data_IF_535506168874
#
_entry.id   IF_535506168874
#
_cell.length_a   1.000
_cell.length_b   1.000
_cell.length_c   1.000
_cell.angle_alpha   90.00
_cell.angle_beta   90.00
_cell.angle_gamma   90.00
#
_symmetry.space_group_name_H-M   'P 1'
#
loop_
_entity.id
_entity.type
_entity.pdbx_description
1 polymer ?
#
# COMPACT_ATOMS: atom_id res chain seq x y z
N UNK A 1 20.14 -1.97 -16.98
CA UNK A 1 20.25 -2.20 -15.36
C UNK A 1 19.08 -3.17 -14.87
N UNK A 2 19.15 -3.65 -13.98
CA UNK A 2 18.57 -4.82 -13.65
C UNK A 2 17.24 -3.73 -13.18
N UNK A 3 15.77 -4.25 -13.64
CA UNK A 3 14.29 -3.64 -12.95
C UNK A 3 14.15 -4.62 -12.06
N UNK A 4 14.01 -4.62 -10.81
CA UNK A 4 13.29 -5.06 -9.96
C UNK A 4 11.74 -5.15 -10.04
N UNK A 5 11.16 -6.07 -9.22
CA UNK A 5 10.06 -6.66 -9.57
C UNK A 5 9.23 -5.30 -8.81
N UNK A 6 8.19 -5.20 -9.49
CA UNK A 6 7.30 -4.02 -9.21
C UNK A 6 5.95 -4.90 -8.48
N UNK A 7 5.90 -4.68 -7.00
CA UNK A 7 4.72 -5.54 -6.39
C UNK A 7 3.73 -3.92 -5.96
N UNK A 8 2.65 -3.45 -6.51
CA UNK A 8 2.03 -2.56 -6.57
C UNK A 8 0.74 -3.41 -5.34
N UNK A 9 0.79 -2.83 -3.81
CA UNK A 9 -0.08 -3.10 -2.60
C UNK A 9 -1.68 -2.32 -2.91
N UNK A 10 -1.74 -2.23 -3.48
CA UNK A 10 -3.32 -1.45 -4.11
C UNK A 10 -4.27 -1.59 -3.04
N UNK A 11 -4.17 -0.56 -1.61
CA UNK A 11 -5.39 -0.77 -1.01
C UNK A 11 -6.60 -0.58 -1.67
N UNK A 12 -6.82 -1.62 -2.12
CA UNK A 12 -8.60 -1.32 -2.50
C UNK A 12 -9.62 -0.85 -1.10
N UNK A 13 -9.72 0.52 -1.46
CA UNK A 13 -11.15 0.83 -0.20
C UNK A 13 -12.35 0.46 -1.09
N UNK A 14 -13.13 -0.36 -0.55
CA UNK A 14 -14.10 -1.34 -0.81
C UNK A 14 -14.86 -0.36 0.10
N UNK A 15 -15.43 0.51 -0.56
CA UNK A 15 -16.40 1.14 -0.31
C UNK A 15 -17.41 0.45 0.44
N UNK A 16 -17.57 0.66 2.08
CA UNK A 16 -18.47 0.79 3.37
C UNK A 16 -18.14 -0.65 3.91
N UNK A 17 -17.96 -0.63 5.01
CA UNK A 17 -17.97 -1.73 5.73
C UNK A 17 -16.75 -2.86 6.19
N UNK A 18 -15.90 -1.97 7.24
CA UNK A 18 -14.91 -2.96 7.60
C UNK A 18 -14.69 -4.10 7.15
N UNK A 19 -13.44 -4.39 6.54
CA UNK A 19 -11.94 -4.86 6.15
C UNK A 19 -11.26 -4.52 5.21
N UNK A 20 -9.80 -4.47 6.00
CA UNK A 20 -8.62 -3.99 4.84
C UNK A 20 -8.80 -5.59 4.12
N UNK A 21 -8.56 -5.06 3.12
CA UNK A 21 -8.52 -6.07 2.06
C UNK A 21 -7.53 -5.81 0.90
N UNK A 22 -6.32 -6.22 1.26
CA UNK A 22 -5.31 -6.21 0.38
C UNK A 22 -5.25 -6.76 -0.74
N UNK A 23 -5.82 -6.43 -1.99
CA UNK A 23 -5.98 -6.69 -2.93
C UNK A 23 -4.55 -6.37 -4.09
N UNK A 24 -3.87 -7.47 -3.89
CA UNK A 24 -2.80 -7.33 -4.57
C UNK A 24 -2.62 -7.67 -6.23
N UNK A 25 -2.74 -6.90 -7.24
CA UNK A 25 -2.68 -6.90 -8.44
C UNK A 25 -1.24 -6.93 -9.45
N UNK A 26 -0.95 -7.81 -10.34
CA UNK A 26 0.16 -7.05 -11.20
C UNK A 26 -1.07 -6.29 -12.42
N UNK A 27 -0.41 -5.44 -12.73
CA UNK A 27 -0.88 -4.52 -14.01
C UNK A 27 0.37 -5.14 -15.46
N UNK A 28 -0.44 -6.20 -15.78
CA UNK A 28 -0.20 -6.76 -17.49
C UNK A 28 -0.28 -5.36 -18.35
N UNK A 29 1.44 -4.72 -19.39
CA UNK A 29 1.10 -4.08 -19.92
C UNK A 29 0.53 -4.73 -21.11
N UNK A 30 -0.61 -4.06 -21.69
CA UNK A 30 -1.40 -4.92 -22.91
C UNK A 30 -2.44 -4.15 -23.46
N UNK A 31 -2.31 -3.15 -24.32
CA UNK A 31 -3.47 -2.36 -25.31
C UNK A 31 -5.08 -1.69 -24.43
N UNK A 32 -4.53 -0.68 -24.09
CA UNK A 32 -5.70 -0.05 -24.39
C UNK A 32 -5.66 1.58 -25.12
N UNK A 33 -7.10 1.40 -26.29
CA UNK A 33 -7.28 2.35 -27.29
C UNK A 33 -7.41 3.68 -26.22
N UNK A 34 -7.17 4.42 -27.45
CA UNK A 34 -7.24 5.94 -26.77
C UNK A 34 -8.97 6.39 -26.75
N UNK A 35 -8.91 6.93 -25.16
CA UNK A 35 -10.04 7.59 -25.04
C UNK A 35 -9.44 9.12 -24.95
N UNK A 36 -10.13 9.51 -26.06
CA UNK A 36 -9.68 11.18 -26.11
C UNK A 36 -10.38 12.01 -25.16
N UNK A 37 -10.15 12.18 -24.25
CA UNK A 37 -10.86 13.51 -23.31
C UNK A 37 -10.37 14.78 -23.71
N UNK A 38 -11.40 15.97 -24.05
CA UNK A 38 -11.58 17.23 -24.31
C UNK A 38 -11.24 18.36 -23.39
N UNK A 39 -10.42 18.87 -23.32
CA UNK A 39 -9.98 20.04 -22.39
C UNK A 39 -11.12 21.24 -21.88
N UNK A 40 -11.02 21.58 -21.08
CA UNK A 40 -11.29 23.12 -21.06
C UNK A 40 -10.57 24.07 -20.31
N UNK A 41 -10.10 24.84 -21.13
CA UNK A 41 -10.42 26.16 -20.42
C UNK A 41 -8.79 26.43 -19.15
N UNK A 42 -7.72 27.21 -18.95
CA UNK A 42 -7.10 27.47 -17.63
C UNK A 42 -7.96 28.68 -17.44
N UNK A 43 -7.45 28.62 -15.76
CA UNK A 43 -7.53 30.35 -15.20
C UNK A 43 -6.18 30.02 -14.34
N UNK A 44 -5.84 31.02 -14.36
CA UNK A 44 -4.41 31.69 -13.44
C UNK A 44 -4.73 31.48 -12.34
N UNK A 45 -3.98 31.02 -10.74
CA UNK A 45 -3.79 31.33 -9.75
C UNK A 45 -2.07 31.06 -9.50
N UNK A 46 -1.43 32.05 -9.45
CA UNK A 46 -0.09 32.47 -9.43
C UNK A 46 0.34 32.24 -8.05
N UNK A 47 0.77 30.81 -7.33
CA UNK A 47 1.34 30.83 -6.07
C UNK A 47 2.89 31.28 -5.43
N UNK A 48 2.94 32.10 -5.31
CA UNK A 48 4.23 32.65 -4.89
C UNK A 48 5.06 31.38 -3.90
N UNK A 49 6.28 31.11 -3.77
CA UNK A 49 6.73 30.24 -3.14
C UNK A 49 7.73 31.20 -2.07
N UNK A 50 7.71 31.98 -0.90
CA UNK A 50 8.57 32.08 -0.24
C UNK A 50 9.47 31.67 0.54
N UNK A 51 11.09 31.57 0.09
CA UNK A 51 12.29 30.40 0.66
C UNK A 51 11.82 30.87 2.54
N UNK A 52 11.07 29.89 3.03
CA UNK A 52 11.41 29.78 4.45
C UNK A 52 12.28 28.29 5.16
N UNK A 53 13.49 29.03 5.62
CA UNK A 53 15.15 28.51 6.12
C UNK A 53 14.36 26.97 6.75
N UNK A 54 15.28 25.91 6.53
CA UNK A 54 15.04 25.01 7.17
C UNK A 54 16.53 24.58 7.91
N UNK A 55 15.97 25.28 8.85
CA UNK A 55 16.81 24.63 10.48
C UNK A 55 16.20 24.72 11.55
N UNK A 56 15.17 23.47 11.70
CA UNK A 56 14.31 22.71 12.90
C UNK A 56 14.89 21.46 13.01
N UNK A 57 15.33 21.13 14.02
CA UNK A 57 15.86 19.71 14.48
C UNK A 57 14.63 18.96 14.94
N UNK A 58 14.06 18.06 13.83
CA UNK A 58 12.65 17.23 14.66
C UNK A 58 14.08 16.45 15.61
N UNK A 59 13.61 16.58 16.60
CA UNK A 59 13.79 15.19 17.76
C UNK A 59 12.82 14.28 17.58
N UNK A 60 13.30 13.10 16.70
CA UNK A 60 12.29 12.00 15.79
C UNK A 60 12.93 10.60 16.51
N UNK A 61 13.05 10.49 18.14
CA UNK A 61 13.25 9.57 19.16
C UNK A 61 12.28 8.53 19.41
N UNK A 62 11.54 8.64 19.21
CA UNK A 62 10.24 8.10 19.22
C UNK A 62 9.07 7.16 18.22
N UNK A 63 9.00 8.17 17.51
CA UNK A 63 7.47 7.65 16.52
C UNK A 63 7.67 6.18 15.54
N UNK A 64 9.52 5.70 15.25
CA UNK A 64 9.67 4.53 15.02
C UNK A 64 9.31 3.63 15.68
N UNK A 65 9.67 3.64 16.75
CA UNK A 65 9.53 2.79 17.73
C UNK A 65 8.04 2.17 18.16
N UNK A 66 7.35 3.60 18.26
CA UNK A 66 5.77 3.06 18.66
C UNK A 66 4.87 2.86 17.21
N UNK A 67 5.44 3.26 16.10
CA UNK A 67 4.96 2.29 14.65
C UNK A 67 4.98 0.30 14.89
N UNK A 68 6.44 0.53 14.82
CA UNK A 68 6.89 -0.82 15.00
C UNK A 68 6.76 -1.92 16.16
N UNK A 69 6.24 -0.98 17.55
CA UNK A 69 5.68 -2.12 18.13
C UNK A 69 3.88 -2.18 18.05
N UNK A 70 3.38 -1.15 17.27
CA UNK A 70 1.80 -1.86 16.68
C UNK A 70 2.17 -2.67 15.68
N UNK A 71 3.12 -2.40 14.81
CA UNK A 71 2.91 -3.72 13.56
C UNK A 71 3.48 -4.50 13.72
N UNK A 72 4.47 -5.09 15.00
CA UNK A 72 4.93 -6.32 15.41
C UNK A 72 3.69 -6.79 16.70
N UNK A 73 2.84 -5.90 17.20
CA UNK A 73 1.62 -7.07 17.66
C UNK A 73 0.48 -7.01 16.32
N UNK A 74 -0.06 -6.58 15.23
CA UNK A 74 -0.30 -6.83 14.22
C UNK A 74 0.11 -8.08 13.39
N UNK A 75 1.40 -8.24 13.43
CA UNK A 75 2.12 -9.46 12.73
C UNK A 75 1.93 -10.36 14.37
N UNK A 76 1.68 -10.67 14.96
CA UNK A 76 2.19 -11.64 15.98
C UNK A 76 0.62 -12.43 16.12
N UNK A 77 -0.05 -11.80 15.21
CA UNK A 77 -1.66 -12.91 15.31
C UNK A 77 -1.33 -13.59 14.42
N UNK A 78 -0.60 -13.68 13.27
CA UNK A 78 -0.66 -13.53 11.37
C UNK A 78 0.09 -15.75 11.99
N UNK A 79 -1.10 -16.54 11.64
CA UNK A 79 -0.16 -17.67 11.59
C UNK A 79 1.04 -18.07 10.66
N UNK A 80 1.49 -17.14 9.47
CA UNK A 80 2.07 -17.18 8.30
C UNK A 80 3.51 -17.08 8.59
N UNK A 81 3.53 -15.87 9.74
CA UNK A 81 4.96 -15.49 10.18
C UNK A 81 5.34 -15.73 11.97
N UNK A 82 6.48 -16.08 12.26
CA UNK A 82 7.32 -16.43 13.30
C UNK A 82 7.91 -15.51 13.88
N UNK A 83 7.72 -14.50 14.44
CA UNK A 83 8.59 -13.26 14.62
C UNK A 83 9.63 -12.76 16.39
N UNK A 84 10.70 -13.43 16.33
CA UNK A 84 11.37 -12.58 17.19
C UNK A 84 12.28 -11.70 17.27
N UNK A 85 12.87 -10.98 17.99
CA UNK A 85 13.41 -9.43 18.10
C UNK A 85 14.46 -10.06 18.61
N UNK A 86 15.59 -9.68 17.94
CA UNK A 86 17.17 -9.87 18.21
C UNK A 86 17.82 -8.95 19.19
N UNK A 87 18.40 -9.64 20.51
CA UNK A 87 18.70 -8.62 21.49
C UNK A 87 17.85 -8.07 22.11
N UNK A 88 16.44 -8.05 21.81
CA UNK A 88 15.27 -7.42 22.89
C UNK A 88 15.07 -6.15 21.99
N UNK A 89 16.00 -6.28 20.63
CA UNK A 89 16.28 -4.72 19.56
C UNK A 89 14.97 -4.41 18.77
N UNK A 90 13.78 -3.55 19.16
CA UNK A 90 12.80 -3.64 18.07
C UNK A 90 13.00 -2.92 16.45
N UNK A 91 14.08 -2.22 16.67
CA UNK A 91 14.50 -2.30 14.99
C UNK A 91 15.21 -3.16 14.09
N UNK A 92 15.47 -4.54 14.73
CA UNK A 92 15.40 -5.89 14.47
C UNK A 92 14.63 -6.89 14.75
N UNK A 93 14.53 -7.58 13.88
CA UNK A 93 13.40 -8.41 13.52
C UNK A 93 14.31 -9.84 13.14
N UNK A 94 14.14 -11.08 13.55
CA UNK A 94 14.31 -12.45 13.05
C UNK A 94 12.74 -12.70 12.53
N UNK A 95 12.73 -13.18 11.46
CA UNK A 95 11.59 -13.40 10.73
C UNK A 95 11.68 -15.18 10.73
N UNK A 96 10.59 -16.26 10.96
CA UNK A 96 10.79 -17.37 9.74
C UNK A 96 8.96 -17.00 9.32
N UNK A 97 9.24 -17.46 8.04
CA UNK A 97 8.38 -17.02 6.92
C UNK A 97 7.83 -18.29 6.65
N UNK A 98 6.64 -18.32 6.57
CA UNK A 98 5.94 -19.77 6.04
C UNK A 98 4.80 -19.52 4.79
N UNK A 99 5.50 -20.24 4.00
CA UNK A 99 4.37 -20.20 2.85
C UNK A 99 3.79 -21.13 2.63
N UNK A 100 2.43 -20.96 2.78
CA UNK A 100 0.63 -21.81 2.53
C UNK A 100 0.24 -21.80 1.72
N UNK A 101 0.91 -22.20 0.50
CA UNK A 101 0.28 -21.99 -0.66
C UNK A 101 1.15 -23.58 -1.87
N UNK A 102 -0.34 -24.41 -1.76
CA UNK A 102 -0.20 -25.25 -2.58
C UNK A 102 0.15 -25.47 -3.86
N UNK A 103 0.17 -24.59 -4.90
CA UNK A 103 0.70 -24.27 -5.82
C UNK A 103 1.73 -23.50 -6.06
N UNK A 104 2.37 -22.87 -4.92
CA UNK A 104 4.06 -23.09 -5.44
C UNK A 104 5.05 -23.88 -4.85
N UNK A 105 6.15 -23.65 -5.45
CA UNK A 105 7.08 -24.37 -5.87
C UNK A 105 7.85 -24.41 -4.13
N UNK A 106 7.59 -23.45 -2.90
CA UNK A 106 8.09 -23.18 -1.95
C UNK A 106 7.44 -23.62 -0.95
N UNK A 107 6.04 -24.61 -0.83
CA UNK A 107 4.92 -24.41 -0.22
C UNK A 107 5.54 -25.44 0.97
N UNK A 108 4.88 -25.27 2.17
CA UNK A 108 5.54 -25.75 3.52
C UNK A 108 6.92 -25.68 3.98
N UNK A 109 7.47 -24.47 3.00
CA UNK A 109 8.96 -23.67 3.73
C UNK A 109 8.71 -23.09 5.27
N UNK A 110 9.61 -23.12 5.91
CA UNK A 110 9.98 -22.54 6.57
C UNK A 110 11.18 -21.17 6.55
N UNK A 111 11.21 -20.30 6.15
CA UNK A 111 12.44 -19.34 5.67
C UNK A 111 13.07 -18.21 6.50
N UNK A 112 13.82 -18.78 7.31
CA UNK A 112 14.21 -17.43 8.45
C UNK A 112 15.21 -16.61 7.67
N UNK A 113 14.14 -15.22 8.09
CA UNK A 113 14.92 -13.98 7.46
C UNK A 113 14.98 -12.91 8.79
N UNK A 114 16.01 -12.14 8.20
CA UNK A 114 16.19 -10.73 9.00
C UNK A 114 15.68 -9.71 8.49
N UNK A 115 14.79 -8.94 9.42
CA UNK A 115 14.35 -7.15 9.18
C UNK A 115 15.35 -6.21 9.89
N UNK A 116 15.80 -5.33 9.24
CA UNK A 116 16.48 -4.31 9.77
C UNK A 116 15.62 -2.96 9.71
N UNK A 117 15.69 -2.45 10.49
CA UNK A 117 14.97 -0.56 10.55
C UNK A 117 16.01 0.79 10.71
N UNK A 118 15.99 1.39 10.31
CA UNK A 118 16.16 2.32 10.84
C UNK A 118 15.45 3.64 11.87
N UNK A 119 15.92 4.60 12.29
CA UNK A 119 15.52 5.38 13.62
C UNK A 119 14.12 6.31 12.54
N UNK A 120 14.73 6.30 11.28
CA UNK A 120 13.39 7.54 10.30
C UNK A 120 12.25 6.31 9.45
N UNK A 121 12.02 5.20 10.52
CA UNK A 121 10.68 4.54 9.57
C UNK A 121 9.72 4.84 10.29
N UNK A 122 8.89 5.50 9.41
CA UNK A 122 8.70 4.28 7.69
C UNK A 122 9.21 5.50 6.98
N UNK A 123 10.13 6.62 7.37
CA UNK A 123 10.31 7.32 6.18
C UNK A 123 11.03 6.59 4.79
N UNK A 124 11.94 5.68 5.84
CA UNK A 124 12.89 5.05 4.89
C UNK A 124 12.55 3.81 5.18
N UNK A 125 12.75 2.85 4.12
CA UNK A 125 12.51 1.48 4.03
C UNK A 125 12.98 0.85 4.85
N UNK A 126 12.51 -0.41 5.58
CA UNK A 126 13.34 -1.55 5.80
C UNK A 126 14.62 -2.46 5.22
N UNK A 127 15.41 -2.72 5.78
CA UNK A 127 16.17 -3.74 5.11
C UNK A 127 15.84 -5.58 5.19
N UNK A 128 15.82 -6.22 4.16
CA UNK A 128 15.21 -7.84 4.56
C UNK A 128 16.33 -8.50 4.02
N UNK A 129 16.48 -9.30 4.39
CA UNK A 129 17.78 -10.49 3.81
C UNK A 129 16.94 -11.94 4.57
N UNK A 130 17.07 -13.08 3.35
CA UNK A 130 16.74 -14.36 3.47
C UNK A 130 18.42 -14.84 4.66
N UNK A 131 18.23 -15.31 5.77
CA UNK A 131 19.56 -15.91 6.50
C UNK A 131 20.01 -17.39 5.77
N UNK A 132 19.12 -18.39 5.17
CA UNK A 132 18.88 -19.27 4.64
C UNK A 132 18.92 -18.96 3.11
N UNK A 133 20.12 -19.68 2.70
CA UNK A 133 19.97 -19.86 1.08
C UNK A 133 18.94 -19.84 0.06
N UNK A 134 18.43 -19.20 -0.69
CA UNK A 134 17.31 -19.46 -1.14
C UNK A 134 17.86 -18.96 -2.41
N UNK A 135 17.58 -20.35 -3.96
CA UNK A 135 17.50 -20.30 -5.32
C UNK A 135 16.36 -19.92 -5.76
N UNK A 136 16.81 -18.80 -6.49
CA UNK A 136 15.13 -18.09 -6.65
C UNK A 136 15.67 -16.52 -7.91
N UNK A 137 15.14 -16.72 -8.53
CA UNK A 137 15.66 -15.67 -9.86
C UNK A 137 15.80 -14.07 -9.29
N UNK A 138 15.07 -13.53 -7.77
CA UNK A 138 14.74 -12.21 -7.80
C UNK A 138 15.82 -12.33 -5.87
N UNK A 139 16.56 -13.30 -5.51
CA UNK A 139 17.45 -13.03 -4.35
C UNK A 139 18.90 -13.73 -4.92
N UNK A 140 19.28 -12.79 -4.55
CA UNK A 140 20.97 -12.35 -4.29
C UNK A 140 21.79 -13.76 -3.61
N UNK A 141 22.91 -14.13 -3.66
CA UNK A 141 23.43 -15.21 -3.30
C UNK A 141 23.42 -14.77 -1.70
N UNK A 142 23.94 -13.82 -1.47
CA UNK A 142 23.90 -13.17 -0.30
C UNK A 142 22.33 -12.82 0.95
N UNK A 143 21.51 -13.14 0.05
CA UNK A 143 20.23 -13.76 0.58
C UNK A 143 19.15 -12.37 0.68
N UNK A 144 19.84 -11.12 0.26
CA UNK A 144 19.24 -10.19 -0.14
C UNK A 144 18.15 -10.21 -1.40
N UNK A 145 17.20 -8.84 -1.33
CA UNK A 145 16.25 -9.39 -2.35
C UNK A 145 16.08 -7.71 -3.53
N UNK A 146 15.88 -8.52 -4.54
CA UNK A 146 15.57 -7.12 -5.81
C UNK A 146 14.30 -7.07 -5.71
N UNK A 147 13.47 -6.06 -5.19
CA UNK A 147 11.64 -5.72 -5.06
C UNK A 147 11.67 -4.24 -5.03
N UNK A 148 11.22 -3.55 -5.53
CA UNK A 148 10.84 -2.04 -5.75
C UNK A 148 10.49 -1.59 -4.47
N UNK A 149 9.22 -2.31 -3.98
CA UNK A 149 9.12 -1.74 -2.26
C UNK A 149 10.49 -1.42 -1.16
N UNK A 150 11.16 -2.02 -1.65
CA UNK A 150 12.43 -1.68 -0.92
C UNK A 150 13.35 -0.66 -1.43
N UNK A 151 13.04 -0.04 -2.43
CA UNK A 151 14.01 0.73 -3.02
C UNK A 151 13.72 2.45 -2.30
N UNK A 152 14.56 3.13 -1.75
CA UNK A 152 14.33 4.85 -0.95
C UNK A 152 13.32 5.51 -1.99
N UNK A 153 12.34 6.08 -1.38
CA UNK A 153 11.41 6.78 -1.47
C UNK A 153 11.81 8.19 -2.78
N UNK A 154 11.31 8.24 -3.83
CA UNK A 154 11.19 9.06 -4.75
C UNK A 154 10.93 9.04 -6.59
N UNK A 155 11.36 9.45 -7.15
CA UNK A 155 11.51 9.70 -8.24
C UNK A 155 12.97 9.24 -9.10
N UNK A 156 13.09 8.05 -9.53
CA UNK A 156 14.36 7.92 -10.20
C UNK A 156 14.20 7.40 -12.03
N UNK A 157 14.45 8.32 -12.55
CA UNK A 157 14.51 8.73 -14.16
C UNK A 157 14.99 7.42 -14.71
N UNK A 158 16.06 6.95 -13.66
CA UNK A 158 16.97 5.87 -14.65
C UNK A 158 16.05 4.10 -14.71
N UNK A 159 15.82 3.94 -13.11
CA UNK A 159 15.61 3.00 -13.41
C UNK A 159 14.02 2.67 -14.43
N UNK A 160 13.43 3.24 -14.16
CA UNK A 160 11.93 3.45 -14.89
C UNK A 160 10.91 2.65 -14.23
N UNK A 161 11.22 2.64 -12.77
CA UNK A 161 10.03 2.44 -11.59
C UNK A 161 9.27 3.70 -11.32
N UNK A 162 7.85 3.57 -10.96
CA UNK A 162 6.68 4.74 -11.29
C UNK A 162 7.54 4.88 -9.54
N UNK A 163 7.42 6.28 -8.80
CA UNK A 163 7.19 6.20 -7.58
C UNK A 163 6.18 5.65 -6.52
N UNK A 164 4.85 5.37 -7.14
CA UNK A 164 4.12 4.34 -6.60
C UNK A 164 4.42 2.95 -6.37
N UNK A 165 5.74 2.71 -6.80
CA UNK A 165 6.14 1.21 -6.96
C UNK A 165 7.13 1.20 -6.02
N UNK A 166 7.74 2.26 -5.44
CA UNK A 166 8.89 2.53 -4.51
C UNK A 166 8.20 1.97 -2.83
N UNK A 167 8.98 2.42 -1.99
CA UNK A 167 8.60 2.40 -0.86
C UNK A 167 8.30 3.72 -0.31
N UNK A 168 7.23 3.93 0.31
CA UNK A 168 6.30 5.16 0.50
C UNK A 168 5.77 4.79 2.38
N UNK A 169 5.63 5.79 3.11
CA UNK A 169 5.78 5.58 4.81
C UNK A 169 4.48 5.18 4.51
N UNK A 170 3.15 5.31 3.92
CA UNK A 170 1.74 4.20 3.81
C UNK A 170 2.24 2.69 4.07
N UNK A 171 3.43 2.10 3.35
CA UNK A 171 3.54 0.95 3.44
C UNK A 171 4.08 0.22 5.33
N UNK A 172 3.83 -0.96 5.16
CA UNK A 172 4.08 -1.65 6.91
C UNK A 172 4.65 -2.68 6.52
N UNK A 173 5.27 -3.15 7.18
CA UNK A 173 6.18 -4.22 7.45
C UNK A 173 5.53 -5.42 6.89
N UNK A 174 4.20 -5.88 6.93
CA UNK A 174 2.93 -6.36 6.52
C UNK A 174 2.76 -6.42 5.07
N UNK A 175 2.72 -5.83 4.33
CA UNK A 175 3.02 -5.33 3.05
C UNK A 175 4.21 -5.50 2.33
N UNK A 176 5.12 -5.53 3.17
CA UNK A 176 6.65 -5.68 2.23
C UNK A 176 6.80 -7.45 3.05
N UNK A 177 6.41 -8.06 3.76
CA UNK A 177 6.10 -9.74 3.85
C UNK A 177 5.69 -10.36 2.88
N UNK A 178 4.44 -9.85 2.40
CA UNK A 178 3.12 -10.48 1.37
C UNK A 178 3.94 -10.14 0.12
N UNK A 179 4.63 -8.93 -0.09
CA UNK A 179 5.14 -8.56 -1.35
C UNK A 179 6.47 -9.28 -1.82
N UNK A 180 7.30 -10.14 -0.71
CA UNK A 180 8.27 -11.37 -0.58
C UNK A 180 7.46 -12.62 -1.16
N UNK A 181 6.30 -13.27 -0.28
CA UNK A 181 5.82 -14.35 -0.65
C UNK A 181 4.99 -14.18 -1.84
N UNK A 182 4.31 -13.60 -2.47
CA UNK A 182 3.98 -13.61 -3.69
C UNK A 182 5.44 -13.48 -5.07
N UNK A 183 6.30 -12.74 -4.40
CA UNK A 183 7.54 -12.78 -5.25
C UNK A 183 8.36 -14.41 -5.87
N UNK A 184 8.31 -14.54 -4.04
CA UNK A 184 8.77 -16.41 -4.32
C UNK A 184 7.50 -17.51 -5.04
N UNK A 185 6.37 -16.98 -5.08
CA UNK A 185 5.53 -17.43 -6.10
C UNK A 185 5.33 -17.23 -7.45
N UNK A 186 5.98 -16.02 -7.89
CA UNK A 186 5.46 -15.38 -9.28
C UNK A 186 7.11 -14.50 -9.51
N UNK A 187 8.16 -15.27 -9.68
CA UNK A 187 9.21 -14.32 -10.15
C UNK A 187 9.53 -13.29 -11.14
N UNK A 188 10.39 -12.51 -11.46
CA UNK A 188 10.20 -11.87 -12.39
C UNK A 188 11.51 -12.03 -12.99
N UNK A 189 11.18 -12.63 -13.76
CA UNK A 189 12.58 -13.15 -14.86
C UNK A 189 12.85 -11.98 -16.06
N UNK A 190 12.49 -11.50 -16.34
CA UNK A 190 12.83 -10.01 -17.19
C UNK A 190 14.27 -9.28 -16.83
N UNK A 191 14.60 -9.79 -15.18
CA UNK A 191 15.66 -8.94 -14.82
C UNK A 191 15.48 -9.24 -13.39
N UNK A 192 16.40 -10.52 -13.82
CA UNK A 192 17.03 -11.58 -12.09
C UNK A 192 18.04 -10.75 -11.65
N UNK A 193 17.71 -10.93 -10.61
CA UNK A 193 19.06 -10.97 -9.77
C UNK A 193 20.22 -11.97 -9.47
N UNK A 194 19.72 -13.32 -9.66
CA UNK A 194 20.58 -14.27 -10.04
C UNK A 194 19.83 -15.04 -11.44
N UNK A 195 20.84 -14.58 -12.42
CA UNK A 195 20.40 -15.43 -13.79
C UNK A 195 20.47 -16.74 -13.99
N UNK A 196 21.01 -17.47 -13.33
CA UNK A 196 21.39 -18.55 -13.43
C UNK A 196 19.83 -19.74 -13.31
N UNK A 197 19.62 -19.06 -11.50
CA UNK A 197 17.91 -19.35 -11.53
C UNK A 197 16.77 -18.97 -12.18
N UNK A 198 16.63 -17.64 -12.71
CA UNK A 198 15.93 -17.18 -14.20
C UNK A 198 16.26 -18.23 -15.40
N UNK A 199 17.44 -18.49 -15.62
CA UNK A 199 17.29 -19.24 -16.68
C UNK A 199 16.50 -20.11 -16.38
N UNK A 200 16.86 -20.87 -15.52
CA UNK A 200 16.05 -22.54 -15.27
C UNK A 200 14.64 -22.24 -15.04
N UNK A 201 14.45 -21.11 -14.23
CA UNK A 201 12.80 -21.04 -13.48
C UNK A 201 11.69 -20.62 -15.40
N UNK A 202 13.04 -20.43 -16.15
CA UNK A 202 12.34 -20.22 -17.78
C UNK A 202 12.41 -21.60 -18.46
N UNK A 203 13.47 -22.41 -18.85
CA UNK A 203 14.01 -23.33 -19.67
C UNK A 203 13.87 -24.39 -19.08
N UNK A 204 14.09 -24.67 -17.57
CA UNK A 204 13.89 -26.20 -17.31
C UNK A 204 12.53 -25.96 -15.74
N UNK A 205 11.35 -25.46 -15.83
CA UNK A 205 10.79 -25.60 -14.41
C UNK A 205 10.74 -26.57 -13.48
N UNK A 206 11.01 -27.85 -14.40
CA UNK A 206 10.84 -28.93 -13.36
C UNK A 206 12.11 -29.25 -12.40
N UNK A 207 13.26 -28.92 -13.34
CA UNK A 207 14.50 -28.60 -12.31
C UNK A 207 14.19 -27.63 -11.10
N UNK A 208 14.19 -26.31 -11.50
CA UNK A 208 13.73 -25.46 -10.63
C UNK A 208 12.79 -26.01 -9.40
N UNK A 209 11.59 -26.68 -10.16
CA UNK A 209 10.70 -26.81 -8.81
C UNK A 209 11.26 -27.87 -7.54
N UNK A 210 11.88 -29.01 -8.63
CA UNK A 210 12.69 -30.08 -7.56
C UNK A 210 14.07 -28.98 -6.45
N UNK A 211 14.84 -28.28 -7.34
CA UNK A 211 16.04 -27.45 -6.38
C UNK A 211 14.48 -26.66 -5.55
N UNK A 212 13.75 -26.08 -5.32
CA UNK A 212 12.76 -25.45 -4.36
C UNK A 212 12.41 -26.07 -3.53
N UNK A 213 11.91 -27.40 -3.92
CA UNK A 213 11.34 -28.40 -3.18
C UNK A 213 12.64 -29.08 -2.19
N UNK A 214 14.03 -29.27 -2.37
CA UNK A 214 15.27 -29.41 -1.96
C UNK A 214 15.60 -28.60 -1.28
N UNK A 215 15.16 -27.37 -1.41
CA UNK A 215 15.41 -26.07 -0.02
C UNK A 215 14.14 -26.17 0.82
N UNK A 216 13.38 -26.18 0.45
CA UNK A 216 11.89 -26.51 1.53
C UNK A 216 12.36 -27.70 2.78
N UNK A 217 12.79 -28.66 2.24
CA UNK A 217 13.35 -30.21 2.92
C UNK A 217 14.26 -29.14 3.72
N UNK A 218 15.22 -28.40 3.26
CA UNK A 218 16.64 -27.85 4.08
C UNK A 218 15.44 -26.94 5.24
N UNK A 219 14.72 -26.24 5.06
CA UNK A 219 14.29 -25.48 5.87
C UNK A 219 13.48 -25.65 6.56
N UNK A 220 12.88 -27.05 6.80
CA UNK A 220 12.07 -27.15 8.12
C UNK A 220 13.26 -27.89 9.02
N UNK A 221 14.34 -27.86 8.88
CA UNK A 221 15.59 -27.58 9.97
C UNK A 221 15.53 -26.84 11.19
N UNK A 222 15.05 -25.56 10.55
CA UNK A 222 14.68 -24.34 11.11
C UNK A 222 13.72 -23.88 11.98
N UNK A 223 12.84 -25.35 11.92
CA UNK A 223 11.39 -25.19 12.63
C UNK A 223 11.58 -25.06 13.93
N UNK A 224 11.35 -24.17 15.30
CA UNK A 224 11.36 -24.16 16.09
C UNK A 224 10.47 -25.13 17.25
N UNK A 225 11.24 -26.04 17.89
CA UNK A 225 10.49 -27.45 18.18
C UNK A 225 9.14 -26.96 18.94
N UNK A 226 8.61 -25.52 19.57
CA UNK A 226 7.53 -25.20 20.10
C UNK A 226 6.39 -24.86 19.03
N UNK A 227 7.12 -24.41 18.01
CA UNK A 227 6.58 -23.67 16.73
C UNK A 227 5.52 -24.69 15.60
N UNK A 228 4.34 -24.76 15.68
CA UNK A 228 3.08 -25.24 14.65
C UNK A 228 2.80 -25.04 13.43
N UNK A 229 3.22 -25.44 12.08
CA UNK A 229 3.34 -25.29 10.82
C UNK A 229 2.26 -25.33 10.69
N UNK A 230 1.58 -24.48 9.99
CA UNK A 230 0.09 -24.14 9.61
C UNK A 230 0.31 -24.78 8.33
N UNK A 231 -0.82 -25.56 8.14
CA UNK A 231 -0.98 -26.66 6.76
C UNK A 231 -1.77 -26.06 5.59
N UNK A 232 -3.01 -25.28 6.34
CA UNK A 232 -3.93 -24.51 5.20
C UNK A 232 -4.42 -23.26 5.41
N UNK A 233 -4.42 -22.65 4.85
CA UNK A 233 -5.11 -21.28 4.37
C UNK A 233 -6.41 -21.34 5.29
N UNK A 234 -6.78 -21.58 6.65
CA UNK A 234 -8.35 -21.53 6.86
C UNK A 234 -9.28 -20.23 6.04
N UNK A 235 -9.84 -20.65 5.60
CA UNK A 235 -11.23 -19.81 5.07
C UNK A 235 -11.26 -18.93 5.77
N UNK A 236 -11.77 -17.75 5.41
CA UNK A 236 -11.95 -16.63 6.12
C UNK A 236 -13.24 -16.82 7.24
N UNK A 237 -13.36 -16.56 8.54
CA UNK A 237 -14.17 -16.62 9.37
C UNK A 237 -15.26 -16.34 8.44
N UNK A 238 -16.49 -17.09 8.67
CA UNK A 238 -18.14 -16.78 7.89
C UNK A 238 -18.17 -15.89 8.55
N UNK A 239 -19.10 -14.70 7.80
CA UNK A 239 -19.13 -13.40 7.99
C UNK A 239 -20.20 -13.59 9.14
N UNK A 240 -19.75 -12.95 10.07
CA UNK A 240 -20.74 -13.07 10.73
C UNK A 240 -22.29 -12.38 10.65
N UNK A 241 -23.16 -13.33 10.69
CA UNK A 241 -24.33 -13.09 10.60
C UNK A 241 -24.92 -11.63 11.42
N UNK A 242 -25.06 -10.65 10.43
CA UNK A 242 -25.78 -9.36 10.85
C UNK A 242 -27.32 -10.02 10.66
N UNK A 243 -27.59 -9.87 11.76
CA UNK A 243 -29.00 -10.52 12.09
C UNK A 243 -29.65 -8.75 11.93
N UNK A 244 -29.02 -8.68 10.95
CA UNK A 244 -29.94 -7.45 10.24
C UNK A 244 -31.42 -6.98 10.89
N UNK A 245 -31.69 -6.35 12.18
CA UNK A 245 -33.26 -6.31 12.07
C UNK A 245 -33.56 -5.03 10.92
N UNK A 246 -33.93 -5.57 10.14
CA UNK A 246 -34.57 -5.28 8.43
C UNK A 246 -35.82 -3.87 9.20
N UNK A 247 -35.98 -3.70 10.40
CA UNK A 247 -36.60 -2.75 11.33
C UNK A 247 -35.93 -1.23 11.17
N UNK A 248 -35.11 -1.19 10.83
CA UNK A 248 -34.03 0.13 11.00
C UNK A 248 -34.09 0.99 10.00
N UNK A 249 -34.11 0.24 8.47
CA UNK A 249 -34.39 0.89 7.42
C UNK A 249 -36.09 0.58 6.63
N UNK A 250 -36.87 -0.17 7.75
CA UNK A 250 -38.52 0.22 7.33
C UNK A 250 -38.62 1.35 7.62
N UNK A 251 -38.98 1.85 6.57
CA UNK A 251 -40.18 3.36 6.51
C UNK A 251 -40.99 3.02 6.72
N UNK A 252 -41.48 3.25 8.10
CA UNK A 252 -43.10 3.45 8.52
C UNK A 252 -43.45 4.73 7.79
N UNK A 253 -44.29 4.12 6.53
CA UNK A 253 -45.10 5.24 5.68
C UNK A 253 -45.86 4.89 6.65
N UNK A 254 -46.35 6.49 6.57
CA UNK A 254 -47.74 7.21 7.85
C UNK A 254 -46.70 8.24 9.08
N UNK A 255 -46.03 8.99 8.57
CA UNK A 255 -45.97 10.32 9.28
C UNK A 255 -46.19 11.41 8.11
N UNK A 256 -47.03 12.22 7.31
CA UNK A 256 -47.35 13.32 6.93
C UNK A 256 -46.39 14.11 7.30
N UNK A 257 -45.04 15.04 6.82
CA UNK A 257 -44.48 16.00 7.23
C UNK A 257 -44.86 17.48 6.79
N UNK A 258 -45.99 18.03 7.13
CA UNK A 258 -46.46 18.81 6.95
C UNK A 258 -45.58 19.77 7.17
N UNK A 259 -44.75 20.54 5.96
CA UNK A 259 -43.77 21.96 5.60
C UNK A 259 -44.76 22.76 5.45
N UNK A 260 -45.61 23.31 6.67
CA UNK A 260 -46.56 24.35 6.74
C UNK A 260 -45.38 26.32 6.29
N UNK A 261 -45.93 26.49 5.13
CA UNK A 261 -45.74 27.47 4.54
C UNK A 261 -46.43 28.46 5.77
N UNK A 262 -46.00 29.31 6.39
CA UNK A 262 -46.55 30.59 7.11
C UNK A 262 -46.18 32.05 6.14
N UNK A 263 -47.52 32.26 5.72
CA UNK A 263 -47.89 33.59 5.07
C UNK A 263 -48.01 34.72 6.15
N UNK A 264 -47.15 35.75 5.76
CA UNK A 264 -47.68 37.28 6.22
C UNK A 264 -46.79 38.58 5.23
N UNK A 265 -47.79 38.61 4.73
CA UNK A 265 -48.85 39.25 4.82
C UNK A 265 -49.10 40.76 3.60
N UNK A 266 -49.88 40.93 2.73
CA UNK A 266 -50.21 42.47 2.38
C UNK A 266 -49.88 43.02 1.60
N UNK A 267 -50.55 43.89 0.74
CA UNK A 267 -50.06 44.95 -0.20
C UNK A 267 -49.19 45.55 -1.00
N UNK A 268 -49.33 45.78 -2.55
CA UNK A 268 -50.73 46.16 -3.39
C UNK A 268 -50.02 46.71 -4.65
N UNK A 269 -51.41 46.66 -5.64
CA UNK A 269 -51.44 47.52 -6.54
C UNK A 269 -49.71 47.49 -7.66
N UNK A 270 -50.17 47.16 -8.94
CA UNK A 270 -49.63 47.78 -10.12
C UNK A 270 -48.81 49.14 -10.16
N UNK A 271 -47.46 49.18 -10.96
CA UNK A 271 -47.50 50.70 -11.53
C UNK A 271 -46.18 50.31 -12.98
N UNK A 272 -46.43 49.81 -13.78
CA UNK A 272 -45.71 50.49 -15.08
C UNK A 272 -45.23 52.03 -14.78
N UNK A 273 -44.35 52.62 -14.86
CA UNK A 273 -43.94 54.14 -15.16
C UNK A 273 -42.41 54.05 -15.47
N UNK A 274 -42.36 54.65 -17.27
CA UNK A 274 -41.29 55.23 -17.85
C UNK A 274 -40.52 56.45 -17.42
N UNK A 275 -39.71 57.08 -16.59
CA UNK A 275 -39.16 58.35 -17.41
C UNK A 275 -37.80 58.26 -16.71
N UNK A 276 -37.03 58.62 -18.42
CA UNK A 276 -35.85 59.88 -18.33
C UNK A 276 -35.36 60.56 -17.45
N UNK A 277 -33.92 60.86 -17.28
CA UNK A 277 -33.40 61.93 -16.34
C UNK A 277 -31.90 61.90 -16.44
N UNK A 278 -31.02 62.28 -17.72
CA UNK A 278 -29.66 63.05 -17.40
C UNK A 278 -29.56 63.76 -16.15
N UNK A 279 -28.58 63.85 -15.41
CA UNK A 279 -27.20 64.54 -16.13
C UNK A 279 -26.37 64.73 -15.09
N UNK A 280 -25.45 64.79 -15.49
CA UNK A 280 -23.60 65.37 -14.47
C UNK A 280 -23.16 65.94 -13.34
N UNK A 281 -22.40 66.04 -12.99
CA UNK A 281 -21.92 66.80 -11.87
C UNK A 281 -20.39 66.78 -11.61
N UNK A 282 -19.41 67.24 -12.04
CA UNK A 282 -18.21 67.32 -11.98
C UNK A 282 -17.87 68.12 -10.91
N UNK A 283 -16.71 67.43 -10.00
CA UNK A 283 -15.82 68.53 -9.27
C UNK A 283 -14.21 67.53 -8.83
N UNK A 284 -13.70 68.03 -9.83
CA UNK A 284 -11.88 68.34 -9.57
C UNK A 284 -11.63 68.07 -7.79
N UNK A 285 -9.98 67.87 -8.18
CA UNK A 285 -8.88 68.73 -7.58
C UNK A 285 -8.50 68.07 -6.26
N UNK A 286 -6.81 67.45 -6.35
CA UNK A 286 -6.06 67.79 -5.51
C UNK A 286 -5.66 68.30 -3.69
N UNK A 287 -4.71 67.68 -4.08
CA UNK A 287 -3.00 67.71 -2.98
C UNK A 287 -3.05 66.99 -1.44
N UNK A 288 -2.21 65.76 -1.72
CA UNK A 288 -1.32 66.05 -1.24
C UNK A 288 -0.12 64.62 -1.05
#
# INVERSE_FOLDING_TARGET
>A
MARCLVVVVVAVDCGRERGRQVVVGRRKRGHASPIKCSTPSESNHEFHFIPGNMSTLIKHGGGAKHRLMSELQELSKEKWVNIDLVNANILRWRLGLIVVNPESAFNGGYFKAEMTFTEEYPYQPPTFRFLVPIYHPNIYPDGKLCISILHTPGEDITSGEQASERWSPLQGVESVLRSVLLLLDDPEINSPANVDAGVMYRDDRASYNKKAREIVEKSKADIPSDFVMPTTLEPPPPPKSTDDDAAFWAESDDEELDFGGSDTGEDEEAAEFDEDGEEEGVSDDDDN
#
